data_IF_798411012269
#
_entry.id   IF_798411012269
#
_cell.length_a   1.000
_cell.length_b   1.000
_cell.length_c   1.000
_cell.angle_alpha   90.00
_cell.angle_beta   90.00
_cell.angle_gamma   90.00
#
_symmetry.space_group_name_H-M   'P 1'
#
loop_
_entity.id
_entity.type
_entity.pdbx_description
1 polymer ?
#
# COMPACT_ATOMS: atom_id res chain seq x y z
N UNK A 1 -8.98 11.16 11.44
CA UNK A 1 -8.65 11.90 10.30
C UNK A 1 -7.18 11.55 9.88
N UNK A 2 -7.10 12.52 8.67
CA UNK A 2 -5.77 12.19 8.32
C UNK A 2 -4.80 12.70 9.02
N UNK A 3 -5.11 14.35 9.29
CA UNK A 3 -3.98 14.83 10.52
C UNK A 3 -3.55 14.14 11.62
N UNK A 4 -4.73 12.97 12.33
CA UNK A 4 -4.16 12.27 13.18
C UNK A 4 -3.47 11.14 12.98
N UNK A 5 -3.94 10.31 11.71
CA UNK A 5 -2.40 9.53 11.21
C UNK A 5 -1.07 9.89 11.00
N UNK A 6 -1.14 11.10 9.82
CA UNK A 6 0.00 11.84 10.50
C UNK A 6 0.73 11.86 11.31
N UNK A 7 0.17 12.25 12.73
CA UNK A 7 0.90 12.66 13.61
C UNK A 7 1.31 11.22 14.49
N UNK A 8 0.30 10.18 14.73
CA UNK A 8 0.81 9.07 14.83
C UNK A 8 1.68 8.40 13.99
N UNK A 9 1.85 8.51 12.58
CA UNK A 9 3.14 8.14 11.94
C UNK A 9 3.85 8.66 12.13
N UNK A 10 4.17 9.59 12.64
CA UNK A 10 5.61 10.43 12.82
C UNK A 10 6.46 9.84 14.51
N UNK A 11 4.97 10.09 15.43
CA UNK A 11 5.20 9.38 16.89
C UNK A 11 6.10 8.45 16.45
N UNK A 12 5.59 7.17 16.00
CA UNK A 12 6.16 6.04 15.89
C UNK A 12 7.37 5.74 15.43
N UNK A 13 7.31 6.66 14.06
CA UNK A 13 8.70 7.14 13.34
C UNK A 13 10.12 7.39 14.18
N UNK A 14 9.49 8.30 15.15
CA UNK A 14 10.47 8.94 16.19
C UNK A 14 10.63 8.03 17.67
N UNK A 15 10.02 6.82 17.93
CA UNK A 15 10.37 5.88 18.95
C UNK A 15 10.72 4.50 18.36
N UNK A 16 10.69 4.32 16.98
CA UNK A 16 10.78 2.98 16.10
C UNK A 16 11.96 1.62 16.92
N UNK A 17 12.91 2.90 17.10
CA UNK A 17 14.21 2.41 17.50
C UNK A 17 14.75 2.14 18.72
N UNK A 18 13.32 2.36 19.68
CA UNK A 18 13.37 2.08 21.20
C UNK A 18 13.05 0.69 21.97
N UNK A 19 13.69 -0.07 22.48
CA UNK A 19 13.46 -0.99 22.93
C UNK A 19 12.20 -1.61 22.87
N UNK A 20 11.08 -1.40 23.86
CA UNK A 20 9.61 -1.70 23.45
C UNK A 20 9.26 -1.71 22.50
N UNK A 21 9.26 -0.43 21.15
CA UNK A 21 8.89 -0.46 19.53
C UNK A 21 9.66 -2.13 19.09
N UNK A 22 10.85 -2.84 19.47
CA UNK A 22 11.50 -4.09 18.97
C UNK A 22 10.95 -4.71 19.68
N UNK A 23 10.69 -4.73 21.04
CA UNK A 23 10.38 -5.96 21.69
C UNK A 23 8.91 -6.31 21.21
N UNK A 24 8.15 -5.44 20.88
CA UNK A 24 6.68 -5.30 20.93
C UNK A 24 6.63 -6.21 19.14
N UNK A 25 7.44 -5.44 18.10
CA UNK A 25 7.57 -6.31 16.78
C UNK A 25 8.26 -7.39 17.07
N UNK A 26 9.09 -7.99 17.59
CA UNK A 26 10.00 -9.33 18.18
C UNK A 26 8.58 -10.31 18.25
N UNK A 27 8.16 -9.96 19.39
CA UNK A 27 6.24 -10.64 20.19
C UNK A 27 5.22 -11.15 18.70
N UNK A 28 5.21 -9.74 18.23
CA UNK A 28 4.14 -10.14 16.76
C UNK A 28 4.63 -11.06 15.81
N UNK A 29 5.94 -11.09 15.49
CA UNK A 29 6.48 -11.99 15.00
C UNK A 29 6.61 -13.21 15.42
N UNK A 30 6.75 -13.71 16.30
CA UNK A 30 6.76 -14.83 17.40
C UNK A 30 4.76 -14.95 17.31
N UNK A 31 3.91 -13.98 17.23
CA UNK A 31 2.73 -14.73 17.30
C UNK A 31 1.41 -14.29 15.95
N UNK A 32 2.32 -14.56 15.13
CA UNK A 32 1.70 -13.95 13.85
C UNK A 32 0.46 -14.37 13.38
N UNK A 33 -0.41 -15.32 13.62
CA UNK A 33 -1.74 -16.17 13.70
C UNK A 33 -2.81 -15.01 14.70
N UNK A 34 -1.75 -13.75 15.54
CA UNK A 34 -3.22 -13.08 16.22
C UNK A 34 -3.16 -11.32 15.54
N UNK A 35 -2.29 -11.56 14.56
CA UNK A 35 -1.97 -10.18 13.80
C UNK A 35 -2.44 -9.83 12.24
N UNK A 36 -2.61 -11.75 11.83
CA UNK A 36 -2.68 -11.83 10.37
C UNK A 36 -3.43 -12.87 10.40
N UNK A 37 -4.77 -12.72 9.74
CA UNK A 37 -6.08 -13.90 9.80
C UNK A 37 -6.41 -13.47 8.20
N UNK A 38 -6.81 -15.35 7.92
CA UNK A 38 -7.62 -15.40 6.48
C UNK A 38 -9.01 -14.79 6.63
N UNK A 39 -9.38 -14.47 5.61
CA UNK A 39 -10.95 -13.76 5.09
C UNK A 39 -11.85 -14.82 5.99
N UNK A 40 -12.88 -13.83 6.27
CA UNK A 40 -14.38 -14.10 7.12
C UNK A 40 -15.25 -15.12 6.18
N UNK A 41 -15.05 -15.14 4.69
CA UNK A 41 -16.40 -15.03 4.18
C UNK A 41 -15.59 -15.56 2.40
N UNK A 42 -16.49 -15.05 0.94
CA UNK A 42 -15.79 -15.46 0.42
C UNK A 42 -15.03 -14.54 0.06
N UNK A 43 -14.03 -15.26 -1.05
CA UNK A 43 -12.67 -14.21 -1.38
C UNK A 43 -12.87 -13.06 -1.92
N UNK A 44 -12.26 -11.98 -1.58
CA UNK A 44 -12.74 -10.04 -2.43
C UNK A 44 -12.73 -10.61 -3.99
N UNK A 45 -13.43 -9.69 -4.88
CA UNK A 45 -12.84 -9.44 -5.90
C UNK A 45 -12.63 -8.09 -6.72
N UNK A 46 -11.44 -7.71 -7.19
CA UNK A 46 -10.81 -6.78 -7.37
C UNK A 46 -10.21 -6.78 -8.73
N UNK A 47 -10.05 -5.63 -9.58
CA UNK A 47 -9.63 -5.63 -10.41
C UNK A 47 -8.07 -5.48 -10.77
N UNK A 48 -7.31 -5.70 -9.54
CA UNK A 48 -6.16 -5.53 -8.74
C UNK A 48 -5.96 -6.98 -8.43
N UNK A 49 -6.38 -8.49 -8.90
CA UNK A 49 -6.26 -9.27 -8.32
C UNK A 49 -5.34 -10.04 -7.77
N UNK A 50 -4.06 -9.80 -8.62
CA UNK A 50 -2.91 -10.11 -8.27
C UNK A 50 -2.47 -9.75 -6.92
N UNK A 51 -2.74 -9.12 -5.96
CA UNK A 51 -2.56 -8.76 -4.66
C UNK A 51 -3.30 -9.09 -3.64
N UNK A 52 -4.75 -10.03 -4.25
CA UNK A 52 -6.01 -10.68 -3.13
C UNK A 52 -5.32 -11.81 -3.06
N UNK A 53 -4.83 -11.64 -1.58
CA UNK A 53 -4.40 -13.27 -1.05
C UNK A 53 -4.73 -12.46 0.67
N UNK A 54 -4.94 -13.95 1.00
CA UNK A 54 -5.55 -13.99 2.62
C UNK A 54 -4.25 -14.30 3.43
N UNK A 55 -2.87 -14.50 3.10
CA UNK A 55 -1.62 -14.42 3.64
C UNK A 55 -0.84 -13.18 2.71
N UNK A 56 -0.23 -12.50 3.86
CA UNK A 56 0.48 -11.73 3.33
C UNK A 56 1.87 -12.21 3.72
N UNK A 57 2.68 -13.08 3.22
CA UNK A 57 4.00 -13.46 3.66
C UNK A 57 5.20 -12.23 4.25
N UNK A 58 5.06 -11.40 3.33
CA UNK A 58 6.12 -10.22 4.19
C UNK A 58 5.95 -9.47 4.96
N UNK A 59 4.10 -10.03 5.52
CA UNK A 59 3.87 -8.44 6.24
C UNK A 59 4.42 -8.20 7.26
N UNK A 60 6.08 -8.79 8.22
CA UNK A 60 6.48 -7.89 9.00
C UNK A 60 7.72 -7.51 8.62
N UNK A 61 8.07 -7.80 7.48
CA UNK A 61 9.20 -6.56 6.83
C UNK A 61 8.22 -5.79 6.12
N UNK A 62 7.42 -5.45 5.47
CA UNK A 62 6.36 -4.79 5.57
C UNK A 62 6.15 -3.58 6.52
N UNK A 63 5.49 -3.64 7.35
CA UNK A 63 4.59 -3.51 9.04
C UNK A 63 5.92 -2.19 9.47
N UNK A 64 7.27 -3.20 9.41
CA UNK A 64 8.65 -2.18 10.14
C UNK A 64 9.14 -1.02 8.76
N UNK A 65 9.12 -1.49 7.88
CA UNK A 65 9.05 -0.46 6.83
C UNK A 65 8.18 0.72 6.68
N UNK A 66 6.81 0.73 6.70
CA UNK A 66 6.23 1.51 6.96
C UNK A 66 5.86 2.04 8.75
N UNK A 67 6.52 1.57 9.49
CA UNK A 67 6.44 2.31 10.83
C UNK A 67 7.44 3.04 10.71
N UNK A 68 9.12 2.35 10.32
CA UNK A 68 9.98 3.42 10.41
C UNK A 68 10.03 4.61 9.34
N UNK A 69 9.37 4.32 7.75
CA UNK A 69 9.45 5.45 7.08
C UNK A 69 8.29 6.31 7.64
N UNK A 70 7.37 6.28 8.59
CA UNK A 70 6.27 6.83 9.35
C UNK A 70 5.37 6.72 7.92
N UNK A 71 4.92 5.87 6.92
CA UNK A 71 4.17 5.77 5.92
C UNK A 71 2.78 4.92 6.53
N UNK A 72 2.19 5.10 5.36
CA UNK A 72 0.90 4.34 6.02
C UNK A 72 0.45 3.12 4.55
N UNK A 73 -0.72 2.33 5.12
CA UNK A 73 -1.51 1.84 3.80
C UNK A 73 -2.47 2.58 3.27
N UNK A 74 -2.79 2.54 2.07
CA UNK A 74 -4.28 2.99 1.67
C UNK A 74 -5.06 1.86 1.33
N UNK A 75 -6.43 2.40 1.56
CA UNK A 75 -7.77 1.28 1.10
C UNK A 75 -7.95 2.15 -0.01
N UNK A 76 -8.05 1.43 -1.27
CA UNK A 76 -8.41 2.11 -2.81
C UNK A 76 -9.64 1.33 -3.18
N UNK A 77 -10.64 2.57 -3.64
CA UNK A 77 -11.38 1.84 -4.40
C UNK A 77 -11.53 1.51 -5.92
N UNK A 78 -12.20 0.53 -6.30
CA UNK A 78 -12.12 0.44 -7.54
C UNK A 78 -12.25 0.62 -8.68
N UNK A 79 -13.18 1.78 -8.86
CA UNK A 79 -13.15 2.88 -9.87
C UNK A 79 -11.30 3.62 -9.56
N UNK A 80 -11.14 4.02 -8.49
CA UNK A 80 -9.47 4.92 -9.03
C UNK A 80 -8.47 3.97 -8.96
N UNK A 81 -8.77 2.50 -8.89
CA UNK A 81 -7.48 1.25 -9.58
C UNK A 81 -8.13 1.67 -10.90
N UNK A 82 -9.64 1.31 -11.57
CA UNK A 82 -9.34 1.21 -13.09
C UNK A 82 -8.65 3.13 -13.56
N UNK A 83 -9.29 4.19 -12.70
CA UNK A 83 -8.69 5.42 -13.61
C UNK A 83 -7.44 5.40 -13.82
N UNK A 84 -6.86 4.91 -12.53
CA UNK A 84 -5.14 4.65 -12.91
C UNK A 84 -4.18 3.77 -13.42
N UNK A 85 -4.92 2.23 -13.97
CA UNK A 85 -4.73 1.66 -14.97
C UNK A 85 -4.97 2.56 -16.36
N UNK A 86 -5.91 3.13 -16.77
CA UNK A 86 -5.93 3.79 -17.99
C UNK A 86 -5.90 5.24 -18.00
N UNK A 87 -4.74 5.91 -17.18
CA UNK A 87 -3.93 6.97 -17.05
C UNK A 87 -2.86 6.25 -17.40
N UNK A 88 -2.15 4.87 -16.52
CA UNK A 88 -0.82 4.97 -17.12
C UNK A 88 -0.72 4.52 -18.17
N UNK A 89 -1.69 3.92 -19.08
CA UNK A 89 -1.59 3.44 -20.26
C UNK A 89 -1.34 4.99 -21.06
N UNK A 90 -2.58 5.74 -21.25
CA UNK A 90 -2.66 6.86 -21.38
C UNK A 90 -1.36 7.82 -21.67
N UNK A 91 -0.56 8.13 -20.36
CA UNK A 91 0.13 9.13 -20.03
C UNK A 91 1.71 8.41 -19.72
N UNK A 92 1.61 7.40 -19.36
CA UNK A 92 2.98 6.59 -19.04
C UNK A 92 3.64 6.27 -20.31
N UNK A 93 2.67 5.58 -21.40
CA UNK A 93 3.17 4.58 -22.24
C UNK A 93 3.62 3.01 -21.50
N UNK A 94 3.22 3.23 -20.60
CA UNK A 94 3.41 1.76 -19.85
C UNK A 94 2.72 0.90 -19.81
N UNK A 95 2.96 -0.53 -20.21
CA UNK A 95 1.85 -1.58 -20.34
C UNK A 95 2.15 -1.97 -19.01
N UNK A 96 1.43 -1.65 -18.24
CA UNK A 96 1.10 -2.21 -16.77
C UNK A 96 -0.45 -3.05 -16.53
N UNK A 97 -0.15 -3.88 -16.07
CA UNK A 97 -2.02 -4.39 -15.10
C UNK A 97 -2.41 -3.77 -14.30
N UNK A 98 -3.66 -3.94 -14.14
CA UNK A 98 -4.41 -2.90 -13.09
C UNK A 98 -3.36 -3.17 -11.75
N UNK A 99 -3.17 -4.50 -11.22
CA UNK A 99 -2.40 -4.74 -9.99
C UNK A 99 -0.69 -3.57 -9.78
N UNK A 100 -0.22 -3.59 -10.75
CA UNK A 100 0.60 -2.62 -10.88
C UNK A 100 0.43 -1.37 -10.66
N UNK A 101 -0.61 -1.18 -11.55
CA UNK A 101 -1.27 0.15 -11.23
C UNK A 101 -1.83 0.75 -9.95
N UNK A 102 -1.83 0.09 -9.04
CA UNK A 102 -2.20 0.23 -7.43
C UNK A 102 -1.53 1.45 -6.85
N UNK A 103 -0.25 1.45 -7.18
CA UNK A 103 0.30 2.32 -6.68
C UNK A 103 0.19 3.67 -7.15
N UNK A 104 -0.11 4.14 -8.57
CA UNK A 104 -0.87 5.26 -8.90
C UNK A 104 -2.17 5.69 -8.26
N UNK A 105 -3.15 4.42 -8.16
CA UNK A 105 -3.98 4.88 -7.49
C UNK A 105 -3.92 5.34 -6.16
N UNK A 106 -2.77 4.93 -5.84
CA UNK A 106 -2.94 5.46 -4.46
C UNK A 106 -2.03 7.03 -4.57
N UNK A 107 -1.40 7.31 -4.95
CA UNK A 107 -1.07 8.18 -5.69
C UNK A 107 -1.65 9.29 -5.76
N UNK A 108 -2.63 9.13 -6.14
CA UNK A 108 -3.83 9.92 -6.96
C UNK A 108 -5.02 10.47 -5.87
N UNK A 109 -5.26 9.32 -4.78
CA UNK A 109 -6.23 9.90 -3.79
C UNK A 109 -5.30 10.46 -2.64
N UNK A 110 -4.07 10.12 -2.44
CA UNK A 110 -3.34 11.36 -2.26
C UNK A 110 -3.15 12.56 -2.21
N UNK A 111 -3.00 12.37 -3.43
CA UNK A 111 -3.05 13.79 -4.47
C UNK A 111 -4.29 14.87 -3.79
N UNK A 112 -4.91 13.98 -4.44
CA UNK A 112 -6.43 14.38 -3.88
C UNK A 112 -7.27 14.76 -2.60
N UNK A 113 -6.35 14.19 -1.67
CA UNK A 113 -6.47 14.34 -0.32
C UNK A 113 -5.72 15.20 0.58
N UNK A 114 -4.86 15.93 -0.09
CA UNK A 114 -3.88 16.73 0.05
C UNK A 114 -3.08 16.42 0.86
N UNK A 115 -2.63 14.95 1.39
CA UNK A 115 -1.36 14.23 1.85
C UNK A 115 -0.23 14.02 1.31
N UNK A 116 0.10 14.96 -0.13
CA UNK A 116 1.12 15.40 -0.77
C UNK A 116 0.95 16.61 -1.32
N UNK A 117 2.04 17.54 -0.61
CA UNK A 117 2.25 18.55 -1.21
C UNK A 117 2.48 19.07 -2.54
N UNK A 118 1.89 20.26 -2.97
CA UNK A 118 2.69 20.97 -4.77
C UNK A 118 3.94 21.02 -4.45
N UNK A 119 4.46 20.20 -5.60
CA UNK A 119 5.87 20.60 -6.18
C UNK A 119 6.70 19.58 -4.47
N UNK A 120 5.73 18.43 -4.22
CA UNK A 120 6.86 16.90 -3.66
C UNK A 120 7.23 16.41 -4.95
N UNK A 121 8.29 15.81 -4.82
CA UNK A 121 8.79 14.45 -5.74
C UNK A 121 8.29 13.17 -5.00
N UNK A 122 7.63 12.56 -5.90
CA UNK A 122 6.97 11.46 -5.87
C UNK A 122 7.60 10.27 -6.38
N UNK A 123 8.29 8.81 -5.73
CA UNK A 123 8.95 7.82 -6.64
C UNK A 123 7.46 7.05 -6.83
N UNK A 124 7.42 6.36 -8.06
CA UNK A 124 6.28 5.06 -7.88
C UNK A 124 6.66 4.23 -8.98
N UNK A 125 6.20 2.58 -8.19
CA UNK A 125 7.06 1.69 -9.06
C UNK A 125 5.62 1.29 -9.61
N UNK A 126 5.60 0.95 -10.59
CA UNK A 126 4.76 -0.18 -11.48
C UNK A 126 5.46 -1.28 -11.49
N UNK A 127 4.71 -2.31 -11.29
CA UNK A 127 4.84 -3.54 -10.39
C UNK A 127 4.53 -4.93 -11.18
N UNK A 128 3.39 -4.51 -12.53
CA UNK A 128 2.91 -5.43 -12.96
C UNK A 128 2.92 -5.35 -14.27
N UNK A 129 2.95 -6.43 -15.39
CA UNK A 129 2.95 -6.33 -16.71
C UNK A 129 1.43 -6.56 -17.31
N UNK A 130 0.47 -5.86 -18.07
CA UNK A 130 -0.54 -6.20 -19.34
C UNK A 130 -0.34 -7.44 -20.30
N UNK A 131 -0.15 -8.76 -20.07
CA UNK A 131 -0.05 -9.21 -21.14
C UNK A 131 -1.23 -9.27 -22.46
N UNK A 132 -2.96 -8.95 -21.84
CA UNK A 132 -3.68 -8.96 -22.71
C UNK A 132 -3.54 -7.85 -23.36
N UNK A 133 -2.85 -6.93 -23.10
CA UNK A 133 -2.55 -5.59 -24.11
C UNK A 133 -1.86 -5.37 -24.98
N UNK A 134 -1.16 -6.45 -25.72
CA UNK A 134 0.34 -6.52 -25.88
C UNK A 134 -0.04 -7.51 -27.41
N UNK A 135 -1.02 -7.95 -27.27
CA UNK A 135 -1.42 -8.43 -28.86
C UNK A 135 -1.91 -7.80 -29.76
#
# INVERSE_FOLDING_TARGET
>A
RPDQIQEAAAFVKSCFDTPVVQSVLDEMAGSANHFIWPWDGAAPHSLAHGILDDVTYDWYFLLRAVLRSGGRAEILAEDTIRDAYEKAHLHAGITVCPTGASGLAGLIQLQASGAIAPGESVGLFFTGFDRARTQ
#
